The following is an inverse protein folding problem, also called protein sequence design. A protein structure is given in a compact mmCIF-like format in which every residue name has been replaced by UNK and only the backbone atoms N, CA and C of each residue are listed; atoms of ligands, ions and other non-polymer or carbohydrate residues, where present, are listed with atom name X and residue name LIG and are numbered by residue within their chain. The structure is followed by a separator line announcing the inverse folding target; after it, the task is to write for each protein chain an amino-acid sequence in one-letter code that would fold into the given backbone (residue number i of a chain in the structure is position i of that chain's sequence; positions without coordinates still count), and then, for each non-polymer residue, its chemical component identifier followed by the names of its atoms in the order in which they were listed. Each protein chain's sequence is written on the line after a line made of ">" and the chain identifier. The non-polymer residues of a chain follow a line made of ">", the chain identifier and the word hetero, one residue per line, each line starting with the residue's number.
data_IF_393246225465
#
_entry.id   IF_393246225465
#
_cell.length_a   1.000
_cell.length_b   1.000
_cell.length_c   1.000
_cell.angle_alpha   90.00
_cell.angle_beta   90.00
_cell.angle_gamma   90.00
#
_symmetry.space_group_name_H-M   'P 1'
#
loop_
_entity.id
_entity.type
_entity.pdbx_description
1 polymer ?
#
# COMPACT_ATOMS: atom_id res chain seq x y z
N UNK A 1 -4.59 31.91 -23.69
CA UNK A 1 -4.55 30.33 -23.69
C UNK A 1 -4.30 29.72 -22.40
N UNK A 2 -5.77 28.37 -22.01
CA UNK A 2 -6.22 28.07 -21.12
C UNK A 2 -4.57 26.95 -21.00
N UNK A 3 -4.12 27.18 -20.13
CA UNK A 3 -3.08 26.17 -19.67
C UNK A 3 -3.24 24.66 -18.92
N UNK A 4 -3.98 24.02 -20.16
CA UNK A 4 -4.78 22.59 -19.45
C UNK A 4 -3.80 22.06 -18.84
N UNK A 5 -3.14 22.22 -18.02
CA UNK A 5 -2.74 21.26 -16.68
C UNK A 5 -3.59 19.44 -16.92
N UNK A 6 -3.47 19.24 -17.96
CA UNK A 6 -3.72 17.48 -17.65
C UNK A 6 -2.47 17.26 -16.75
N UNK A 7 -2.52 17.51 -15.57
CA UNK A 7 -1.69 16.60 -14.55
C UNK A 7 -1.55 15.08 -14.88
N UNK A 8 -0.61 14.71 -15.56
CA UNK A 8 -0.12 13.08 -15.81
C UNK A 8 -0.67 12.29 -14.54
N UNK A 9 -1.74 11.90 -14.62
CA UNK A 9 -2.15 11.19 -13.32
C UNK A 9 -1.42 9.42 -13.36
N UNK A 10 -1.43 9.33 -14.82
CA UNK A 10 -0.67 7.79 -15.26
C UNK A 10 0.49 7.45 -14.50
N UNK A 11 1.40 8.11 -14.10
CA UNK A 11 2.26 8.01 -13.44
C UNK A 11 2.22 8.14 -12.18
N UNK A 12 1.16 8.67 -11.78
CA UNK A 12 0.83 8.83 -10.11
C UNK A 12 -0.25 7.51 -9.54
N UNK A 13 -0.80 6.56 -10.65
CA UNK A 13 -1.65 5.44 -10.89
C UNK A 13 -0.64 4.33 -10.52
N UNK A 14 0.50 4.37 -11.35
CA UNK A 14 1.93 4.01 -11.82
C UNK A 14 2.58 3.45 -10.37
N UNK A 15 3.04 4.41 -9.54
CA UNK A 15 3.58 4.47 -8.36
C UNK A 15 2.57 3.98 -7.38
N UNK A 16 1.52 3.93 -7.17
CA UNK A 16 0.40 3.67 -6.25
C UNK A 16 0.22 2.69 -6.59
N UNK A 17 0.15 1.70 -7.67
CA UNK A 17 0.06 0.33 -7.87
C UNK A 17 1.42 -0.46 -7.50
N UNK A 18 2.87 0.43 -7.95
CA UNK A 18 3.57 -0.56 -7.42
C UNK A 18 4.01 -0.67 -6.13
N UNK A 19 3.84 0.91 -5.31
CA UNK A 19 4.13 0.49 -3.97
C UNK A 19 2.84 -0.24 -3.34
N UNK A 20 1.86 -0.67 -3.63
CA UNK A 20 0.75 -1.82 -2.87
C UNK A 20 1.73 -2.92 -3.66
N UNK A 21 2.17 -3.33 -4.53
CA UNK A 21 2.78 -4.34 -4.64
C UNK A 21 4.05 -4.74 -3.54
N UNK A 22 4.61 -3.59 -3.12
CA UNK A 22 5.40 -3.78 -2.51
C UNK A 22 5.17 -4.52 -0.96
N UNK A 23 4.21 -3.29 -0.41
CA UNK A 23 3.24 -3.78 0.33
C UNK A 23 2.89 -5.28 0.38
N UNK A 24 2.16 -5.34 -0.30
CA UNK A 24 1.31 -7.17 -0.43
C UNK A 24 2.69 -8.01 -0.04
N UNK A 25 4.13 -7.90 -0.90
CA UNK A 25 5.22 -8.66 -0.42
C UNK A 25 5.43 -8.56 0.96
N UNK A 26 5.74 -7.56 1.55
CA UNK A 26 6.14 -6.82 2.96
C UNK A 26 5.11 -7.84 3.90
N UNK A 27 3.62 -7.58 3.69
CA UNK A 27 2.94 -8.42 4.31
C UNK A 27 2.63 -9.91 4.26
N UNK A 28 3.16 -10.52 3.44
CA UNK A 28 2.99 -11.97 3.35
C UNK A 28 4.44 -12.40 4.09
N UNK A 29 5.81 -11.95 3.85
CA UNK A 29 6.79 -12.13 4.63
C UNK A 29 6.60 -11.32 5.98
N UNK A 30 5.83 -10.79 6.58
CA UNK A 30 5.78 -10.78 7.85
C UNK A 30 4.51 -11.75 8.59
N UNK A 31 3.78 -12.17 8.32
CA UNK A 31 2.77 -13.32 7.96
C UNK A 31 3.44 -14.30 8.53
N UNK A 32 4.66 -14.81 7.46
CA UNK A 32 5.01 -16.20 7.56
C UNK A 32 6.23 -15.85 8.87
N UNK A 33 6.83 -14.91 9.02
CA UNK A 33 7.40 -14.85 10.08
C UNK A 33 7.05 -15.03 11.75
N UNK A 34 5.37 -14.09 11.49
CA UNK A 34 4.46 -14.27 12.55
C UNK A 34 4.41 -16.48 12.62
N UNK A 35 3.99 -16.69 11.57
CA UNK A 35 3.19 -18.19 11.59
C UNK A 35 4.79 -18.90 12.72
N UNK A 36 6.22 -18.50 11.85
CA UNK A 36 7.29 -18.80 12.98
C UNK A 36 7.71 -18.61 14.01
N UNK A 37 6.61 -17.71 14.59
CA UNK A 37 7.23 -17.02 15.83
C UNK A 37 7.29 -17.65 16.76
N UNK A 38 8.27 -18.46 17.35
CA UNK A 38 8.30 -19.10 18.38
C UNK A 38 8.28 -18.25 20.35
N UNK A 39 7.78 -16.89 20.51
CA UNK A 39 7.84 -16.12 21.29
C UNK A 39 6.65 -15.30 21.40
N UNK A 40 5.75 -15.02 22.70
CA UNK A 40 4.98 -13.98 22.35
C UNK A 40 5.10 -12.25 22.39
N UNK A 41 6.02 -12.27 22.59
CA UNK A 41 6.74 -10.72 22.10
C UNK A 41 7.40 -10.53 21.12
N UNK A 42 7.85 -11.49 19.85
CA UNK A 42 8.07 -11.68 18.42
C UNK A 42 6.29 -11.56 18.05
N UNK A 43 5.46 -11.71 18.40
CA UNK A 43 4.27 -12.28 17.85
C UNK A 43 3.61 -11.17 17.73
N UNK A 44 3.49 -10.50 19.04
CA UNK A 44 2.97 -9.24 19.06
C UNK A 44 3.76 -8.15 18.76
N UNK A 45 4.88 -7.85 18.60
CA UNK A 45 5.52 -7.55 17.51
C UNK A 45 5.27 -7.37 15.78
N UNK A 46 5.14 -8.79 15.42
CA UNK A 46 4.47 -8.71 13.99
C UNK A 46 3.19 -9.21 13.76
N UNK A 47 2.09 -9.09 14.61
CA UNK A 47 0.87 -8.55 14.95
C UNK A 47 0.65 -6.79 14.58
N UNK A 48 1.85 -5.90 14.89
CA UNK A 48 1.70 -4.65 15.26
C UNK A 48 1.84 -4.38 13.92
N UNK A 49 3.01 -4.86 13.10
CA UNK A 49 3.84 -4.58 11.69
C UNK A 49 2.66 -5.05 10.95
N UNK A 50 2.04 -5.65 11.11
CA UNK A 50 0.70 -6.63 10.14
C UNK A 50 -0.05 -5.14 10.17
N UNK A 51 -0.74 -4.57 10.86
CA UNK A 51 -2.00 -4.19 11.64
C UNK A 51 -0.91 -2.37 11.02
N UNK A 52 0.14 -2.26 10.84
CA UNK A 52 0.14 -0.77 10.29
C UNK A 52 0.49 -1.01 8.93
N UNK A 53 0.89 -2.34 8.35
CA UNK A 53 0.78 -2.50 6.77
C UNK A 53 -0.18 -2.32 6.40
N UNK A 54 -1.34 -3.00 7.03
CA UNK A 54 -2.82 -2.98 6.50
C UNK A 54 -3.63 -1.57 6.51
N UNK A 55 -3.20 -0.74 7.50
CA UNK A 55 -3.21 0.94 7.83
C UNK A 55 -2.95 1.88 6.67
N UNK A 56 -1.48 1.34 6.04
CA UNK A 56 -1.23 2.27 5.14
C UNK A 56 -1.27 1.73 3.78
N UNK A 57 -1.88 0.32 3.25
CA UNK A 57 -2.22 -0.40 2.42
C UNK A 57 -3.34 0.32 1.95
N UNK A 58 -4.69 0.46 3.06
CA UNK A 58 -5.90 1.38 2.71
C UNK A 58 -5.50 2.53 2.37
N UNK A 59 -5.31 3.75 3.00
CA UNK A 59 -4.58 4.42 2.26
C UNK A 59 -4.00 4.74 1.13
N UNK A 60 -3.42 3.97 0.74
CA UNK A 60 -2.76 3.75 -0.57
C UNK A 60 -3.82 3.31 -1.62
N UNK A 61 -4.70 2.35 -1.15
CA UNK A 61 -5.90 2.08 -2.34
C UNK A 61 -6.77 3.11 -2.11
N UNK A 62 -7.40 3.74 -0.73
CA UNK A 62 -8.16 4.81 -1.43
C UNK A 62 -6.97 6.31 -2.49
N UNK A 63 -6.49 6.67 -2.23
CA UNK A 63 -5.50 7.32 -2.73
C UNK A 63 -5.50 7.13 -4.54
N UNK A 64 -5.06 5.65 -4.61
CA UNK A 64 -5.40 4.79 -6.10
C UNK A 64 -6.68 4.98 -6.86
N UNK A 65 -7.67 4.94 -5.73
CA UNK A 65 -9.27 5.01 -6.45
C UNK A 65 -9.46 6.31 -6.58
N UNK A 66 -8.93 7.12 -5.83
CA UNK A 66 -9.55 8.78 -6.14
C UNK A 66 -8.02 9.61 -7.59
N UNK A 67 -7.31 8.59 -7.51
CA UNK A 67 -6.36 9.11 -8.62
C UNK A 67 -7.08 8.29 -9.90
N UNK A 68 -7.38 7.15 -9.89
CA UNK A 68 -7.69 6.40 -11.08
C UNK A 68 -9.23 7.08 -11.29
N UNK A 69 -10.10 7.82 -10.62
CA UNK A 69 -11.37 8.40 -10.99
C UNK A 69 -11.10 9.57 -11.65
N UNK A 70 -9.71 10.68 -11.23
CA UNK A 70 -9.01 11.74 -11.86
C UNK A 70 -8.23 11.24 -13.23
N UNK A 71 -8.09 10.32 -13.46
CA UNK A 71 -7.70 10.06 -14.58
C UNK A 71 -9.07 9.32 -15.82
N UNK A 72 -10.09 9.71 -15.45
CA UNK A 72 -10.88 8.76 -15.94
C UNK A 72 -11.15 7.44 -16.55
N UNK A 73 -10.32 6.51 -15.34
CA UNK A 73 -10.35 5.19 -15.69
C UNK A 73 -10.50 4.38 -14.31
#
# INVERSE_FOLDING_TARGET
>A
MANNQTTDTAPQVQQLVGALDILDLLREEMAQWLDEAQDESKRECLENVLGHISAIELDFRQRLSTAREKAGT
#
